data_IF_318558399817
#
_entry.id   IF_318558399817
#
_cell.length_a   1.000
_cell.length_b   1.000
_cell.length_c   1.000
_cell.angle_alpha   90.00
_cell.angle_beta   90.00
_cell.angle_gamma   90.00
#
_symmetry.space_group_name_H-M   'P 1'
#
loop_
_entity.id
_entity.type
_entity.pdbx_description
1 polymer ?
#
# COMPACT_ATOMS: atom_id res chain seq x y z
N UNK A 1 3.57 -1.68 -28.02
CA UNK A 1 4.56 -2.51 -28.52
C UNK A 1 5.30 -3.35 -27.27
N UNK A 2 4.67 -4.35 -26.49
CA UNK A 2 5.35 -4.81 -25.43
C UNK A 2 6.99 -5.50 -25.89
N UNK A 3 8.28 -5.50 -25.45
CA UNK A 3 9.25 -6.13 -26.06
C UNK A 3 8.82 -7.73 -25.17
N UNK A 4 9.65 -8.64 -25.93
CA UNK A 4 10.09 -9.35 -25.39
C UNK A 4 11.37 -9.41 -24.73
N UNK A 5 11.90 -9.91 -23.66
CA UNK A 5 12.98 -10.20 -22.72
C UNK A 5 13.87 -10.62 -24.44
N UNK A 6 15.02 -10.06 -24.70
CA UNK A 6 16.13 -11.30 -25.57
C UNK A 6 16.65 -12.14 -24.66
N UNK A 7 17.44 -13.29 -25.65
CA UNK A 7 18.34 -13.96 -24.61
C UNK A 7 19.40 -13.65 -24.05
N UNK A 8 20.03 -12.19 -24.16
CA UNK A 8 21.21 -12.02 -23.69
C UNK A 8 21.09 -11.29 -22.41
N UNK A 9 19.64 -10.76 -22.72
CA UNK A 9 19.24 -10.24 -21.02
C UNK A 9 18.81 -11.28 -19.83
N UNK A 10 18.42 -12.42 -20.29
CA UNK A 10 17.88 -13.03 -20.08
C UNK A 10 19.35 -14.14 -19.01
N UNK A 11 20.35 -14.28 -20.19
CA UNK A 11 21.41 -15.38 -19.48
C UNK A 11 21.79 -14.05 -18.56
N UNK A 12 21.82 -12.64 -18.99
CA UNK A 12 22.65 -11.98 -17.62
C UNK A 12 21.51 -11.89 -16.48
N UNK A 13 19.89 -11.96 -16.82
CA UNK A 13 18.98 -11.98 -15.24
C UNK A 13 19.36 -12.89 -14.24
N UNK A 14 19.74 -14.21 -15.25
CA UNK A 14 19.95 -15.69 -14.54
C UNK A 14 21.43 -15.54 -13.82
N UNK A 15 22.76 -14.69 -14.32
CA UNK A 15 24.13 -15.01 -14.24
C UNK A 15 23.86 -14.12 -12.71
N UNK A 16 23.38 -13.13 -12.76
CA UNK A 16 23.13 -11.83 -11.38
C UNK A 16 22.19 -12.55 -9.96
N UNK A 17 21.01 -13.03 -10.75
CA UNK A 17 20.06 -13.76 -9.62
C UNK A 17 19.98 -15.10 -9.18
N UNK A 18 20.39 -15.50 -10.21
CA UNK A 18 20.20 -16.75 -10.04
C UNK A 18 18.59 -17.73 -10.91
N UNK A 19 18.05 -16.67 -11.31
CA UNK A 19 16.75 -17.28 -11.60
C UNK A 19 16.69 -16.59 -13.21
N UNK A 20 16.06 -18.63 -13.65
CA UNK A 20 15.70 -18.34 -14.74
C UNK A 20 14.30 -18.15 -15.21
N UNK A 21 14.16 -17.12 -16.07
CA UNK A 21 12.71 -16.11 -16.19
C UNK A 21 12.67 -16.67 -17.60
N UNK A 22 13.12 -17.68 -18.52
CA UNK A 22 11.84 -18.76 -19.33
C UNK A 22 11.61 -19.42 -18.83
N UNK A 23 11.60 -20.34 -17.80
CA UNK A 23 11.19 -21.89 -17.43
C UNK A 23 9.51 -21.28 -16.86
N UNK A 24 9.42 -19.50 -16.42
CA UNK A 24 8.19 -19.26 -16.16
C UNK A 24 7.38 -19.79 -16.35
N UNK A 25 6.03 -20.40 -15.17
CA UNK A 25 4.40 -20.23 -16.38
C UNK A 25 3.94 -19.46 -16.53
N UNK A 26 2.73 -19.87 -17.60
CA UNK A 26 2.41 -18.63 -18.04
C UNK A 26 1.19 -18.67 -16.69
N UNK A 27 1.20 -17.50 -16.89
CA UNK A 27 -0.18 -16.95 -15.79
C UNK A 27 -1.42 -17.01 -15.78
N UNK A 28 -2.85 -17.60 -15.03
CA UNK A 28 -3.95 -17.73 -14.84
C UNK A 28 -4.29 -16.35 -15.80
N UNK A 29 -5.73 -16.09 -15.34
CA UNK A 29 -6.58 -14.35 -15.24
C UNK A 29 -7.21 -14.12 -13.95
N UNK A 30 -6.37 -14.98 -13.41
CA UNK A 30 -7.16 -14.61 -11.73
C UNK A 30 -6.25 -13.72 -10.91
N UNK A 31 -6.62 -12.52 -10.06
CA UNK A 31 -6.46 -11.79 -9.44
C UNK A 31 -5.86 -12.18 -7.88
N UNK A 32 -4.65 -11.63 -7.11
CA UNK A 32 -4.55 -12.26 -5.85
C UNK A 32 -4.42 -10.63 -4.87
N UNK A 33 -4.67 -10.56 -3.71
CA UNK A 33 -5.11 -9.38 -3.00
C UNK A 33 -4.49 -9.78 -1.69
N UNK A 34 -3.30 -9.28 -1.17
CA UNK A 34 -2.87 -9.28 0.01
C UNK A 34 -2.91 -7.92 0.70
N UNK A 35 -2.54 -8.24 2.29
CA UNK A 35 -2.59 -6.08 2.98
C UNK A 35 -2.48 -6.93 4.39
N UNK A 36 -1.76 -6.27 5.27
CA UNK A 36 -1.72 -6.31 7.02
C UNK A 36 -2.71 -5.83 7.21
N UNK A 37 -2.88 -6.89 8.67
CA UNK A 37 -4.07 -7.06 9.51
C UNK A 37 -4.64 -5.17 9.43
N UNK A 38 -6.21 -5.72 9.01
CA UNK A 38 -6.91 -4.30 8.65
C UNK A 38 -6.70 -3.46 7.80
N UNK A 39 -6.24 -3.96 6.84
CA UNK A 39 -6.14 -2.74 5.73
C UNK A 39 -6.95 -3.00 4.80
N UNK A 40 -7.81 -4.42 4.94
CA UNK A 40 -9.71 -4.26 4.71
C UNK A 40 -9.35 -5.03 3.05
N UNK A 41 -8.44 -5.77 2.82
CA UNK A 41 -8.75 -6.94 1.84
C UNK A 41 -9.97 -7.02 1.47
N UNK A 42 -10.89 -8.02 2.42
CA UNK A 42 -11.93 -8.83 2.24
C UNK A 42 -12.91 -7.62 1.60
N UNK A 43 -13.07 -6.20 2.11
CA UNK A 43 -14.04 -5.18 1.61
C UNK A 43 -13.40 -4.56 0.52
N UNK A 44 -12.20 -5.15 -0.36
CA UNK A 44 -11.87 -4.95 -1.38
C UNK A 44 -12.23 -5.47 -2.69
N UNK A 45 -12.01 -6.60 -1.89
CA UNK A 45 -12.49 -7.85 -3.02
C UNK A 45 -14.19 -7.92 -3.27
N UNK A 46 -14.86 -7.51 -2.19
CA UNK A 46 -16.18 -7.54 -2.29
C UNK A 46 -16.71 -6.21 -3.07
N UNK A 47 -15.91 -5.51 -3.04
CA UNK A 47 -16.55 -4.15 -3.88
C UNK A 47 -15.87 -4.26 -5.05
N UNK A 48 -14.72 -4.64 -5.68
CA UNK A 48 -14.33 -5.31 -6.96
C UNK A 48 -15.73 -6.19 -7.33
N UNK A 49 -15.89 -7.25 -6.57
CA UNK A 49 -17.11 -8.59 -7.41
C UNK A 49 -17.89 -7.45 -7.46
N UNK A 50 -18.69 -6.93 -6.79
CA UNK A 50 -19.98 -6.15 -6.86
C UNK A 50 -20.03 -4.93 -8.16
N UNK A 51 -18.58 -4.65 -8.67
CA UNK A 51 -18.43 -3.77 -9.68
C UNK A 51 -18.20 -4.31 -11.17
N UNK A 52 -17.51 -5.31 -11.05
CA UNK A 52 -17.01 -6.07 -12.24
C UNK A 52 -16.64 -7.86 -11.79
N UNK A 53 -18.10 -8.46 -11.66
CA UNK A 53 -18.05 -9.62 -11.33
C UNK A 53 -17.70 -10.84 -12.21
N UNK A 54 -16.97 -10.05 -13.07
CA UNK A 54 -15.78 -11.38 -13.89
C UNK A 54 -14.97 -11.47 -13.89
N UNK A 55 -14.36 -10.88 -12.81
CA UNK A 55 -13.42 -10.45 -11.87
C UNK A 55 -13.42 -11.42 -10.37
N UNK A 56 -12.20 -12.91 -11.36
CA UNK A 56 -11.52 -13.80 -9.97
C UNK A 56 -10.69 -13.38 -9.25
N UNK A 57 -10.93 -12.82 -7.91
CA UNK A 57 -10.24 -12.15 -6.55
C UNK A 57 -10.18 -12.87 -6.11
N UNK A 58 -8.74 -13.14 -5.12
CA UNK A 58 -8.68 -14.24 -3.98
C UNK A 58 -7.63 -13.35 -3.57
N UNK A 59 -8.14 -13.88 -1.61
CA UNK A 59 -7.06 -13.54 -1.00
C UNK A 59 -5.77 -13.85 -0.90
N UNK A 60 -4.59 -13.55 -1.10
CA UNK A 60 -3.32 -14.15 -1.16
C UNK A 60 -3.22 -14.79 0.51
N UNK A 61 -2.33 -16.23 -0.02
CA UNK A 61 -2.31 -16.49 1.15
C UNK A 61 -1.01 -17.30 1.03
N UNK A 62 0.43 -17.23 2.09
CA UNK A 62 1.13 -17.71 1.99
C UNK A 62 1.54 -19.03 1.61
N UNK A 63 2.58 -19.46 0.58
CA UNK A 63 2.44 -21.27 0.29
C UNK A 63 0.71 -22.13 0.20
N UNK A 64 0.24 -21.13 -0.34
CA UNK A 64 -1.16 -21.82 -0.94
C UNK A 64 -0.98 -22.39 -2.55
N UNK A 65 -1.66 -23.53 -2.77
CA UNK A 65 -1.21 -24.19 -3.86
C UNK A 65 -2.79 -23.99 -4.38
N UNK A 66 -3.54 -23.35 -4.12
CA UNK A 66 -4.80 -22.87 -4.91
C UNK A 66 -4.38 -22.51 -6.05
N UNK A 67 -3.50 -21.82 -6.34
CA UNK A 67 -3.39 -20.55 -7.62
C UNK A 67 -2.18 -20.21 -7.73
N UNK A 68 -1.37 -21.22 -8.40
CA UNK A 68 0.41 -20.93 -7.83
C UNK A 68 0.68 -19.40 -8.92
N UNK A 69 -0.07 -19.15 -10.17
CA UNK A 69 0.63 -18.07 -10.91
C UNK A 69 -0.38 -16.99 -11.42
N UNK A 70 -0.78 -16.41 -10.14
CA UNK A 70 -1.69 -14.96 -10.51
C UNK A 70 -1.99 -14.16 -11.68
N UNK A 71 -2.67 -13.33 -12.71
CA UNK A 71 -2.13 -12.66 -13.68
C UNK A 71 -1.73 -11.55 -13.42
N UNK A 72 -1.69 -10.99 -12.07
CA UNK A 72 -2.18 -9.57 -10.98
C UNK A 72 -2.14 -10.42 -9.37
N UNK A 73 -1.74 -9.12 -8.89
CA UNK A 73 -0.85 -8.84 -7.14
C UNK A 73 -1.64 -7.79 -6.99
N UNK A 74 -2.03 -7.58 -5.84
CA UNK A 74 -2.81 -5.99 -5.10
C UNK A 74 -2.08 -6.44 -3.49
N UNK A 75 -1.26 -5.05 -3.34
CA UNK A 75 -0.93 -4.91 -2.29
C UNK A 75 -1.70 -4.12 -1.53
N UNK A 76 -2.82 -4.09 -0.80
CA UNK A 76 -3.39 -3.07 -0.21
C UNK A 76 -3.01 -2.51 1.05
N UNK A 77 -2.83 -1.01 1.16
CA UNK A 77 -2.61 -0.17 2.01
C UNK A 77 -3.26 0.51 3.03
N UNK A 78 -2.98 0.84 4.14
CA UNK A 78 -4.01 1.76 4.54
C UNK A 78 -2.94 3.31 5.07
N UNK A 79 -3.79 4.18 4.75
CA UNK A 79 -2.97 5.44 5.07
C UNK A 79 -2.59 5.31 6.47
N UNK A 80 -3.34 5.16 7.22
CA UNK A 80 -2.49 5.18 8.73
C UNK A 80 -1.88 4.10 9.41
N UNK A 81 -1.70 3.19 8.36
CA UNK A 81 -0.40 2.33 8.89
C UNK A 81 0.70 2.41 8.17
N UNK A 82 2.10 2.26 9.20
CA UNK A 82 3.25 2.40 8.83
C UNK A 82 3.68 1.41 7.96
N UNK A 83 3.95 1.60 6.66
CA UNK A 83 5.11 0.77 5.43
C UNK A 83 6.04 -0.28 7.10
N UNK A 84 5.80 -1.00 6.86
CA UNK A 84 7.05 -1.48 7.88
C UNK A 84 7.85 -3.07 7.02
N UNK A 85 8.92 -3.75 7.69
CA UNK A 85 8.88 -5.07 7.00
C UNK A 85 8.09 -5.49 6.23
N UNK A 86 7.31 -5.90 7.05
CA UNK A 86 5.92 -6.86 6.60
C UNK A 86 5.32 -6.16 5.04
N UNK A 87 4.84 -5.44 5.03
CA UNK A 87 4.50 -4.83 4.10
C UNK A 87 5.85 -4.86 2.58
N UNK A 88 7.09 -4.63 2.99
CA UNK A 88 8.32 -4.99 1.67
C UNK A 88 8.41 -6.30 1.56
N UNK A 89 8.27 -7.28 2.79
CA UNK A 89 8.68 -8.46 2.86
C UNK A 89 7.29 -9.08 1.55
N UNK A 90 6.00 -8.86 1.74
CA UNK A 90 4.70 -8.87 1.51
C UNK A 90 4.67 -8.63 -0.50
N UNK A 91 5.37 -7.11 -0.70
CA UNK A 91 5.52 -6.58 -1.59
C UNK A 91 6.61 -7.89 -2.56
N UNK A 92 7.58 -8.35 -1.76
CA UNK A 92 8.59 -8.94 -2.69
C UNK A 92 7.77 -10.55 -2.71
N UNK A 93 7.39 -11.03 -1.86
CA UNK A 93 6.57 -11.78 -2.35
C UNK A 93 5.51 -12.16 -3.28
N UNK A 94 4.69 -10.79 -3.58
CA UNK A 94 3.84 -10.79 -4.62
C UNK A 94 4.36 -10.62 -6.10
N UNK A 95 5.66 -9.59 -5.89
CA UNK A 95 6.15 -9.18 -6.89
C UNK A 95 6.92 -10.76 -7.99
N UNK A 96 7.13 -11.47 -6.69
CA UNK A 96 7.80 -13.01 -7.14
C UNK A 96 7.13 -14.05 -8.12
N UNK A 97 5.52 -14.13 -7.06
CA UNK A 97 4.07 -15.14 -8.23
C UNK A 97 4.02 -14.26 -8.96
N UNK A 98 3.36 -13.09 -9.22
CA UNK A 98 2.62 -12.29 -10.02
C UNK A 98 3.13 -11.55 -11.09
N UNK A 99 4.65 -10.88 -10.97
CA UNK A 99 5.11 -10.32 -11.67
C UNK A 99 4.62 -9.15 -11.86
N UNK A 100 3.38 -8.71 -11.87
CA UNK A 100 2.34 -7.76 -11.98
C UNK A 100 1.94 -6.99 -10.76
N UNK A 101 2.14 -5.80 -10.41
CA UNK A 101 1.33 -5.78 -9.04
C UNK A 101 1.08 -4.32 -8.57
N UNK A 102 -0.16 -4.07 -8.04
CA UNK A 102 -0.42 -3.04 -8.01
C UNK A 102 -0.44 -2.73 -6.44
N UNK A 103 -0.29 -0.58 -5.92
CA UNK A 103 -0.27 -0.86 -4.85
C UNK A 103 -1.74 -0.04 -4.32
N UNK A 104 -2.23 -0.48 -3.74
CA UNK A 104 -3.84 -0.01 -3.38
C UNK A 104 -3.83 0.27 -1.94
N UNK A 105 -3.99 2.12 -1.75
CA UNK A 105 -4.54 2.70 -1.05
C UNK A 105 -5.69 2.69 -0.30
N UNK A 106 -6.44 2.33 0.68
CA UNK A 106 -7.58 2.06 0.86
C UNK A 106 -7.80 3.07 1.65
N UNK A 107 -9.24 3.34 2.34
CA UNK A 107 -9.72 4.10 2.88
C UNK A 107 -9.30 5.72 2.89
N UNK A 108 -9.69 6.04 1.52
CA UNK A 108 -9.45 7.18 0.96
C UNK A 108 -10.47 8.23 1.51
N UNK A 109 -11.62 8.03 1.83
CA UNK A 109 -12.65 8.43 2.58
C UNK A 109 -12.81 8.94 3.81
N UNK A 110 -12.19 8.15 4.48
CA UNK A 110 -11.94 8.42 5.68
C UNK A 110 -10.56 9.77 6.08
N UNK A 111 -9.85 9.21 5.64
CA UNK A 111 -7.93 10.17 5.59
C UNK A 111 -7.92 11.02 4.17
N UNK A 112 -8.47 12.68 4.89
CA UNK A 112 -8.44 13.54 3.44
C UNK A 112 -6.56 14.02 3.40
N UNK A 113 -5.63 13.62 4.18
CA UNK A 113 -4.30 13.98 3.90
C UNK A 113 -3.86 12.54 3.08
N UNK A 114 -4.95 11.52 2.81
CA UNK A 114 -3.80 10.15 1.95
C UNK A 114 -3.06 10.14 0.94
N UNK A 115 -2.73 11.95 0.22
CA UNK A 115 -2.27 11.92 -1.03
C UNK A 115 -0.49 11.79 -0.38
N UNK A 116 -0.85 12.41 1.14
CA UNK A 116 1.24 12.90 1.10
C UNK A 116 1.09 11.53 2.03
N UNK A 117 0.63 10.72 2.73
CA UNK A 117 0.96 9.32 3.33
C UNK A 117 1.14 8.49 2.17
N UNK A 118 0.47 8.51 1.28
CA UNK A 118 0.63 7.60 0.13
C UNK A 118 1.99 8.25 -0.81
N UNK A 119 2.26 9.25 -0.60
CA UNK A 119 4.06 9.49 -1.32
C UNK A 119 4.86 9.15 -0.10
N UNK A 120 4.74 8.70 0.51
CA UNK A 120 5.30 8.64 2.21
C UNK A 120 5.40 6.68 1.80
N UNK A 121 4.60 6.45 2.16
CA UNK A 121 4.63 4.71 1.37
C UNK A 121 5.20 4.30 0.43
N UNK A 122 5.12 4.98 -0.53
CA UNK A 122 6.14 4.75 -1.43
C UNK A 122 6.90 5.19 -1.88
N UNK A 123 7.77 6.01 -1.56
CA UNK A 123 8.82 6.33 -0.70
C UNK A 123 9.90 5.08 -0.43
N UNK A 124 9.01 3.88 0.16
CA UNK A 124 9.36 2.58 0.97
C UNK A 124 9.40 1.39 0.14
N UNK A 125 7.87 1.73 -0.29
CA UNK A 125 7.71 0.37 -1.85
C UNK A 125 7.71 0.15 -2.93
N UNK A 126 8.33 1.60 -3.37
CA UNK A 126 8.25 1.74 -4.82
C UNK A 126 9.02 3.23 -4.99
N UNK A 127 10.21 3.10 -4.89
CA UNK A 127 11.18 4.71 -5.02
C UNK A 127 11.25 4.86 -6.11
N UNK A 128 11.28 3.99 -7.07
CA UNK A 128 11.56 3.92 -8.62
C UNK A 128 10.23 4.46 -9.05
N UNK A 129 8.99 4.54 -8.31
CA UNK A 129 7.87 4.92 -9.02
C UNK A 129 7.15 3.76 -10.26
N UNK A 130 7.15 2.23 -10.32
CA UNK A 130 7.09 2.26 -11.16
C UNK A 130 6.02 0.83 -11.14
N UNK A 131 5.25 1.14 -10.30
CA UNK A 131 3.92 0.52 -9.66
C UNK A 131 2.90 1.37 -9.79
N UNK A 132 1.87 0.58 -10.31
CA UNK A 132 0.55 1.39 -10.78
C UNK A 132 -0.25 1.37 -9.41
N UNK A 133 -0.39 2.64 -8.96
CA UNK A 133 -1.05 3.43 -7.88
C UNK A 133 -2.51 3.84 -7.72
N UNK A 134 -3.45 3.36 -6.84
CA UNK A 134 -4.51 3.39 -6.66
C UNK A 134 -5.14 4.06 -5.37
N UNK A 135 -5.90 5.25 -5.46
CA UNK A 135 -6.76 5.81 -3.68
C UNK A 135 -8.40 5.00 -4.11
N UNK A 136 -8.55 4.34 -2.79
CA UNK A 136 -10.03 3.54 -2.96
C UNK A 136 -10.55 3.50 -1.77
N UNK A 137 -11.93 3.91 -2.01
CA UNK A 137 -12.58 3.31 -0.71
C UNK A 137 -13.43 2.28 -1.09
N UNK A 138 -13.15 1.25 -0.15
CA UNK A 138 -13.49 -0.09 -0.68
C UNK A 138 -14.97 -0.33 -0.28
N UNK A 139 -15.89 0.46 -1.29
CA UNK A 139 -17.27 0.22 -0.92
C UNK A 139 -17.92 -0.34 -2.25
N UNK A 140 -19.00 -0.33 -2.20
CA UNK A 140 -19.36 -0.79 -3.89
C UNK A 140 -19.97 0.87 -4.11
N UNK A 141 -19.44 1.29 -5.20
CA UNK A 141 -19.52 2.43 -5.89
C UNK A 141 -18.63 3.92 -4.84
N UNK A 142 -18.07 3.30 -4.07
CA UNK A 142 -16.66 3.63 -3.55
C UNK A 142 -15.83 4.47 -4.77
N UNK A 143 -15.27 5.44 -4.42
CA UNK A 143 -14.19 6.48 -4.88
C UNK A 143 -13.36 5.32 -5.21
N UNK A 144 -12.65 5.24 -6.93
CA UNK A 144 -11.18 4.53 -7.52
C UNK A 144 -11.52 3.23 -7.54
N UNK A 145 -12.62 2.70 -7.32
CA UNK A 145 -13.30 0.81 -7.48
C UNK A 145 -13.23 0.88 -8.78
N UNK A 146 -13.74 1.87 -9.61
CA UNK A 146 -14.29 1.45 -11.01
C UNK A 146 -12.94 1.55 -12.07
N UNK A 147 -11.65 2.52 -11.55
CA UNK A 147 -10.34 2.30 -12.53
C UNK A 147 -9.68 1.61 -11.90
N UNK A 148 -9.76 1.25 -10.65
CA UNK A 148 -8.97 -0.13 -10.07
C UNK A 148 -9.35 -1.36 -11.36
N UNK A 149 -11.03 -1.57 -11.64
CA UNK A 149 -11.84 -2.98 -11.84
C UNK A 149 -11.34 -2.86 -13.29
N UNK A 150 -11.12 -1.79 -13.96
CA UNK A 150 -10.90 -1.73 -15.36
C UNK A 150 -9.41 -1.70 -15.60
N UNK A 151 -8.50 -1.23 -14.62
CA UNK A 151 -7.53 -1.78 -15.18
C UNK A 151 -6.83 -3.29 -14.56
N UNK A 152 -7.86 -4.01 -13.70
CA UNK A 152 -7.86 -5.67 -13.20
C UNK A 152 -8.34 -6.16 -14.60
N UNK A 153 -9.03 -5.64 -15.13
CA UNK A 153 -10.18 -6.01 -16.12
C UNK A 153 -8.85 -6.41 -17.60
N UNK A 154 -8.45 -5.53 -17.92
CA UNK A 154 -7.28 -5.07 -18.71
C UNK A 154 -6.02 -6.16 -18.63
N UNK A 155 -5.43 -6.19 -17.50
CA UNK A 155 -4.92 -7.24 -17.68
C UNK A 155 -4.75 -8.40 -17.36
N UNK A 156 -5.84 -9.23 -16.95
CA UNK A 156 -6.82 -10.53 -16.49
C UNK A 156 -7.39 -10.89 -18.00
N UNK A 157 -7.56 -9.90 -19.15
CA UNK A 157 -8.49 -10.39 -20.19
C UNK A 157 -7.01 -10.17 -21.56
N UNK A 158 -6.22 -9.87 -20.91
CA UNK A 158 -5.21 -9.86 -21.90
C UNK A 158 -4.98 -11.17 -23.09
N UNK A 159 -4.22 -11.24 -23.80
CA UNK A 159 -3.52 -12.40 -24.34
C UNK A 159 -2.65 -13.30 -23.31
N UNK A 160 -2.63 -14.84 -23.64
CA UNK A 160 -1.47 -15.36 -22.96
C UNK A 160 -0.39 -14.83 -22.82
N UNK A 161 0.17 -14.94 -23.71
CA UNK A 161 1.70 -14.45 -24.00
C UNK A 161 1.81 -12.93 -23.87
N UNK A 162 0.79 -12.24 -23.97
CA UNK A 162 0.95 -10.61 -22.86
C UNK A 162 0.85 -11.06 -21.46
N UNK A 163 -0.02 -12.00 -21.08
CA UNK A 163 0.50 -12.06 -19.99
C UNK A 163 1.78 -12.68 -19.26
N UNK A 164 2.16 -13.76 -20.03
CA UNK A 164 3.81 -14.44 -19.76
C UNK A 164 4.23 -13.03 -19.64
N UNK A 165 4.82 -12.79 -20.93
CA UNK A 165 5.61 -11.46 -20.88
C UNK A 165 5.70 -10.47 -19.62
N UNK A 166 4.37 -10.25 -19.25
CA UNK A 166 4.59 -9.15 -17.94
C UNK A 166 4.89 -9.67 -16.80
N UNK A 167 4.65 -10.83 -16.73
CA UNK A 167 4.78 -11.68 -15.90
C UNK A 167 6.69 -11.77 -15.99
N UNK A 168 6.86 -12.21 -16.92
CA UNK A 168 8.30 -12.19 -16.91
C UNK A 168 9.00 -11.18 -16.72
N UNK A 169 8.91 -9.96 -17.13
CA UNK A 169 9.13 -8.67 -17.28
C UNK A 169 9.68 -8.25 -15.45
N UNK A 170 8.10 -8.33 -14.78
CA UNK A 170 8.02 -7.89 -13.40
C UNK A 170 8.83 -8.62 -12.81
N UNK A 171 8.87 -10.06 -12.77
CA UNK A 171 9.70 -10.80 -11.98
C UNK A 171 11.33 -11.07 -12.21
N UNK A 172 11.72 -10.84 -13.06
CA UNK A 172 12.80 -10.56 -13.39
C UNK A 172 13.55 -9.16 -13.15
N UNK A 173 12.74 -7.94 -13.11
CA UNK A 173 13.09 -6.65 -12.58
C UNK A 173 13.00 -6.88 -10.89
N UNK A 174 11.80 -7.60 -10.64
CA UNK A 174 11.79 -7.91 -9.35
C UNK A 174 13.22 -8.78 -8.29
N UNK A 175 13.93 -9.62 -9.11
CA UNK A 175 15.08 -10.19 -8.81
C UNK A 175 16.23 -9.55 -8.95
N UNK A 176 16.21 -8.61 -9.69
CA UNK A 176 17.17 -7.30 -9.65
C UNK A 176 17.42 -6.76 -8.73
N UNK A 177 16.32 -6.12 -8.28
CA UNK A 177 15.89 -5.60 -7.56
C UNK A 177 16.38 -5.69 -6.24
N UNK A 178 15.91 -7.32 -5.96
CA UNK A 178 16.24 -7.73 -4.37
C UNK A 178 17.69 -7.66 -4.47
N UNK A 179 18.53 -8.11 -5.51
CA UNK A 179 20.27 -8.65 -5.83
C UNK A 179 20.84 -7.45 -5.03
N UNK A 180 20.23 -6.03 -5.43
CA UNK A 180 20.98 -5.20 -5.33
C UNK A 180 20.58 -4.19 -3.69
N UNK A 181 19.83 -4.70 -3.02
CA UNK A 181 19.52 -4.27 -1.64
C UNK A 181 20.52 -4.59 -0.56
N UNK A 182 21.16 -3.67 -0.23
CA UNK A 182 21.86 -4.05 1.24
C UNK A 182 20.90 -4.73 2.53
N UNK A 183 21.55 -5.01 3.64
CA UNK A 183 20.59 -5.59 4.82
C UNK A 183 20.46 -4.35 5.41
N UNK A 184 18.94 -4.36 5.81
CA UNK A 184 18.63 -2.68 6.90
C UNK A 184 19.11 -2.97 8.32
N UNK A 185 19.30 -1.39 8.19
CA UNK A 185 19.73 -1.29 9.99
C UNK A 185 18.75 -0.86 10.66
N UNK A 186 19.24 -1.65 12.50
CA UNK A 186 18.33 -1.89 13.64
C UNK A 186 18.16 -0.86 13.89
N UNK A 187 18.85 -0.38 14.50
CA UNK A 187 19.12 1.17 15.13
C UNK A 187 17.94 2.11 14.37
N UNK A 188 17.79 2.34 13.39
CA UNK A 188 16.65 3.06 13.13
C UNK A 188 15.01 2.77 13.38
N UNK A 189 15.04 1.74 13.58
CA UNK A 189 13.42 1.27 13.77
C UNK A 189 12.90 1.12 14.79
N UNK A 190 13.41 1.59 16.24
CA UNK A 190 12.52 1.93 17.44
C UNK A 190 12.24 3.44 17.59
N UNK A 191 13.16 4.36 16.97
CA UNK A 191 12.61 5.93 17.18
C UNK A 191 11.23 6.21 16.08
N UNK A 192 10.84 5.39 15.21
CA UNK A 192 9.90 5.46 14.25
C UNK A 192 8.19 5.33 15.08
N UNK A 193 8.30 4.10 15.26
CA UNK A 193 7.16 3.70 16.57
C UNK A 193 6.55 4.45 17.12
N UNK A 194 7.05 5.53 17.89
CA UNK A 194 6.62 6.53 18.86
C UNK A 194 5.41 7.42 18.18
N UNK A 195 6.92 8.23 16.90
CA UNK A 195 5.88 8.65 15.98
C UNK A 195 5.34 8.48 15.46
N UNK A 196 4.71 7.26 14.52
CA UNK A 196 4.03 6.86 13.73
C UNK A 196 2.51 6.98 14.67
N UNK A 197 2.57 6.76 15.80
CA UNK A 197 1.08 6.40 16.69
C UNK A 197 0.43 7.82 16.77
N UNK A 198 1.72 9.19 17.13
CA UNK A 198 1.02 10.33 17.60
C UNK A 198 0.41 10.69 16.22
N UNK A 199 1.12 10.44 14.88
CA UNK A 199 0.93 10.88 13.39
C UNK A 199 -0.59 10.18 13.19
N UNK A 200 -1.08 8.96 13.18
CA UNK A 200 -2.00 8.37 13.09
C UNK A 200 -3.48 8.66 13.31
N UNK A 201 -3.06 9.00 14.75
CA UNK A 201 -4.48 9.65 15.64
C UNK A 201 -4.57 11.38 15.03
N UNK A 202 -3.64 12.09 15.03
CA UNK A 202 -3.51 13.68 14.56
C UNK A 202 -4.48 13.72 13.07
N UNK A 203 -3.78 12.69 12.10
CA UNK A 203 -4.76 12.04 10.45
C UNK A 203 -6.09 12.60 10.70
N UNK A 204 -6.41 10.86 11.53
CA UNK A 204 -7.94 10.34 11.83
C UNK A 204 -9.06 11.68 11.95
N UNK A 205 -8.19 12.30 13.20
CA UNK A 205 -9.45 13.37 13.86
C UNK A 205 -9.47 14.43 13.78
N UNK A 206 -8.44 15.55 12.09
CA UNK A 206 -8.44 16.36 11.81
C UNK A 206 -7.92 17.66 12.41
N UNK A 207 -6.65 16.81 13.63
CA UNK A 207 -6.26 17.97 14.21
C UNK A 207 -7.69 18.42 15.54
N UNK A 208 -8.33 17.61 15.18
CA UNK A 208 -9.53 18.12 17.17
C UNK A 208 -8.93 18.03 17.92
N UNK A 209 -8.35 17.13 18.44
CA UNK A 209 -7.45 16.79 19.56
C UNK A 209 -6.79 17.67 20.04
N UNK A 210 -5.77 18.77 19.23
CA UNK A 210 -4.64 19.47 19.45
C UNK A 210 -6.09 21.00 19.52
N UNK A 211 -6.54 20.77 18.53
CA UNK A 211 -7.59 21.99 18.86
C UNK A 211 -8.43 22.25 20.01
N UNK A 212 -9.18 21.01 21.00
CA UNK A 212 -9.70 20.65 22.17
C UNK A 212 -8.38 20.96 23.26
N UNK A 213 -7.52 20.54 23.16
CA UNK A 213 -6.15 21.24 24.05
C UNK A 213 -5.54 22.13 24.26
N UNK A 214 -5.44 23.00 22.84
CA UNK A 214 -5.35 24.23 22.62
C UNK A 214 -6.25 24.96 23.63
N UNK A 215 -7.87 24.46 23.13
CA UNK A 215 -9.04 25.33 23.83
C UNK A 215 -8.70 24.98 25.45
N UNK A 216 -8.40 24.10 25.66
CA UNK A 216 -8.26 23.73 27.25
C UNK A 216 -7.33 24.96 28.03
N UNK A 217 -6.05 24.88 27.47
CA UNK A 217 -5.35 25.49 27.95
C UNK A 217 -5.81 27.14 27.63
N UNK A 218 -6.41 27.75 26.89
CA UNK A 218 -7.23 28.68 26.60
C UNK A 218 -7.86 29.20 27.72
N UNK A 219 -9.08 28.16 28.00
CA UNK A 219 -9.70 27.76 28.88
C UNK A 219 -9.33 28.37 30.30
N UNK A 220 -8.39 27.46 30.79
CA UNK A 220 -6.97 27.75 32.02
C UNK A 220 -6.40 28.65 32.20
N UNK A 221 -6.14 29.48 30.93
CA UNK A 221 -5.67 30.67 31.29
C UNK A 221 -6.41 31.75 31.56
N UNK A 222 -7.74 32.12 30.82
CA UNK A 222 -9.23 32.93 30.92
C UNK A 222 -9.75 32.60 32.00
N UNK A 223 -9.92 31.32 32.86
CA UNK A 223 -10.02 31.43 34.76
C UNK A 223 -9.15 31.55 35.57
N UNK A 224 -7.83 31.47 35.32
CA UNK A 224 -6.78 32.03 36.26
C UNK A 224 -6.84 33.76 36.26
N UNK A 225 -6.78 34.17 35.42
CA UNK A 225 -6.96 35.64 34.87
C UNK A 225 -8.20 36.25 35.21
N UNK A 226 -9.11 36.00 35.64
CA UNK A 226 -10.37 36.11 36.07
C UNK A 226 -10.33 36.26 37.77
N UNK A 227 -9.81 35.13 38.22
CA UNK A 227 -9.36 34.59 39.85
C UNK A 227 -8.55 35.65 40.34
N UNK A 228 -7.54 36.10 39.33
CA UNK A 228 -6.34 37.62 39.09
C UNK A 228 -7.21 38.65 39.84
N UNK A 229 -7.93 38.82 38.91
CA UNK A 229 -9.28 40.55 38.69
C UNK A 229 -9.47 39.91 40.12
N UNK A 230 -10.54 39.02 40.61
CA UNK A 230 -11.50 38.98 41.38
C UNK A 230 -10.31 39.07 42.64
N UNK A 231 -9.50 38.51 42.98
CA UNK A 231 -8.69 38.75 44.37
C UNK A 231 -7.80 39.93 44.38
N UNK A 232 -7.72 40.73 43.02
CA UNK A 232 -7.07 42.00 43.19
C UNK A 232 -8.58 43.10 43.32
N UNK A 233 -9.67 43.05 43.06
CA UNK A 233 -11.22 43.60 43.74
C UNK A 233 -11.20 43.73 44.58
N UNK A 234 -10.95 42.22 45.34
CA UNK A 234 -11.58 41.90 46.89
C UNK A 234 -10.57 42.77 47.93
N UNK A 235 -8.85 42.94 47.12
CA UNK A 235 -7.95 43.52 48.34
C UNK A 235 -7.92 44.54 47.72
N UNK A 236 -8.77 45.47 47.03
CA UNK A 236 -8.79 47.19 46.77
C UNK A 236 -9.83 47.62 47.80
N UNK A 237 -10.74 46.73 47.91
CA UNK A 237 -12.34 46.94 49.33
C UNK A 237 -11.45 47.13 50.86
#
# INVERSE_FOLDING_TARGET
MTATLDTETIAEIRSVTGLDVSELATPGRTGTVAGVGGTGVSSLISACTQVAPHLELREWQDGSDADPHPAVAILVVDPSAAVGEEEVALLAALRREAGVVAVVCNKIDVYWDWPMMLRRIRSVLDPAGRLPLFGVAATAGGTGIAALTEWLTTVTSAPAGTRYRLRQSGVALAAVDAAGTPPPDESVRLRDLGEQRRRTVAGRDRGRAERYAAARIEFASARAEVIEELGATVRSL
#
